data_IF_089108450685
#
_entry.id   IF_089108450685
#
_cell.length_a   1.000
_cell.length_b   1.000
_cell.length_c   1.000
_cell.angle_alpha   90.00
_cell.angle_beta   90.00
_cell.angle_gamma   90.00
#
_symmetry.space_group_name_H-M   'P 1'
#
loop_
_entity.id
_entity.type
_entity.pdbx_description
1 polymer ?
#
# COMPACT_ATOMS: atom_id res chain seq x y z
N UNK A 1 -21.87 66.48 -34.02
CA UNK A 1 -21.60 65.70 -32.37
C UNK A 1 -22.50 64.55 -31.26
N UNK A 2 -22.46 63.41 -32.07
CA UNK A 2 -23.41 62.88 -31.64
C UNK A 2 -22.82 60.96 -31.79
N UNK A 3 -21.44 61.22 -31.71
CA UNK A 3 -21.15 59.89 -31.74
C UNK A 3 -20.40 59.35 -29.60
N UNK A 4 -20.71 60.45 -29.45
CA UNK A 4 -19.92 60.57 -27.99
C UNK A 4 -21.19 59.85 -26.60
N UNK A 5 -22.45 59.86 -26.75
CA UNK A 5 -23.54 59.41 -26.07
C UNK A 5 -23.10 57.86 -25.86
N UNK A 6 -23.33 57.25 -26.92
CA UNK A 6 -23.70 55.57 -27.80
C UNK A 6 -22.85 54.76 -26.65
N UNK A 7 -21.46 55.09 -26.70
CA UNK A 7 -20.64 54.02 -26.14
C UNK A 7 -20.77 54.13 -24.61
N UNK A 8 -21.04 55.57 -24.04
CA UNK A 8 -21.26 55.48 -22.51
C UNK A 8 -22.58 54.28 -22.02
N UNK A 9 -23.76 54.14 -23.02
CA UNK A 9 -24.94 53.63 -22.50
C UNK A 9 -24.14 52.12 -22.48
N UNK A 10 -23.36 51.68 -23.91
CA UNK A 10 -23.13 50.26 -24.24
C UNK A 10 -22.21 49.74 -23.42
N UNK A 11 -21.21 50.71 -22.48
CA UNK A 11 -20.19 50.59 -21.98
C UNK A 11 -21.41 50.13 -20.41
N UNK A 12 -22.23 50.77 -19.91
CA UNK A 12 -23.13 50.74 -18.65
C UNK A 12 -23.60 49.83 -18.54
N UNK A 13 -23.96 49.19 -19.92
CA UNK A 13 -24.88 48.06 -19.53
C UNK A 13 -24.03 46.87 -19.84
N UNK A 14 -22.99 46.61 -20.22
CA UNK A 14 -21.29 45.55 -20.02
C UNK A 14 -21.40 45.53 -19.00
N UNK A 15 -20.86 46.61 -18.13
CA UNK A 15 -20.91 46.59 -16.91
C UNK A 15 -21.95 45.89 -15.30
N UNK A 16 -22.82 46.55 -16.04
CA UNK A 16 -24.71 46.38 -15.41
C UNK A 16 -24.79 44.77 -15.56
N UNK A 17 -24.13 44.14 -17.18
CA UNK A 17 -24.51 42.67 -17.23
C UNK A 17 -23.52 41.57 -16.16
N UNK A 18 -22.48 42.00 -16.04
CA UNK A 18 -21.23 41.21 -15.36
C UNK A 18 -21.80 41.14 -13.87
N UNK A 19 -22.26 42.74 -12.92
CA UNK A 19 -22.63 42.61 -11.99
C UNK A 19 -23.55 41.66 -11.65
N UNK A 20 -25.03 41.78 -12.23
CA UNK A 20 -26.12 40.37 -12.15
C UNK A 20 -25.47 38.99 -12.42
N UNK A 21 -24.83 38.56 -13.79
CA UNK A 21 -23.84 37.61 -13.71
C UNK A 21 -23.32 37.46 -12.62
N UNK A 22 -22.34 38.29 -11.91
CA UNK A 22 -22.01 38.01 -10.36
C UNK A 22 -23.07 37.86 -9.37
N UNK A 23 -23.73 38.71 -9.30
CA UNK A 23 -24.65 38.42 -8.75
C UNK A 23 -25.52 37.03 -8.23
N UNK A 24 -26.07 36.76 -9.40
CA UNK A 24 -26.93 35.35 -9.95
C UNK A 24 -25.52 34.21 -9.67
N UNK A 25 -24.73 34.14 -9.78
CA UNK A 25 -23.44 33.37 -9.35
C UNK A 25 -23.42 33.25 -7.89
N UNK A 26 -23.56 34.23 -7.55
CA UNK A 26 -23.22 34.54 -6.04
C UNK A 26 -24.73 33.81 -4.85
N UNK A 27 -26.11 34.45 -5.76
CA UNK A 27 -26.89 33.53 -5.02
C UNK A 27 -27.05 31.90 -5.31
N UNK A 28 -26.21 31.30 -6.45
CA UNK A 28 -26.55 30.15 -7.03
C UNK A 28 -25.22 29.21 -6.35
N UNK A 29 -24.50 30.34 -6.10
CA UNK A 29 -23.23 28.95 -4.85
C UNK A 29 -23.66 29.57 -3.01
N UNK A 30 -24.52 30.34 -2.89
CA UNK A 30 -25.11 30.59 -1.90
C UNK A 30 -26.57 29.48 -1.25
N UNK A 31 -27.46 29.46 -2.44
CA UNK A 31 -28.27 28.10 -2.22
C UNK A 31 -28.16 26.74 -2.68
N UNK A 32 -26.87 26.36 -3.25
CA UNK A 32 -26.43 25.34 -3.38
C UNK A 32 -25.62 24.86 -2.12
N UNK A 33 -24.60 25.79 -1.28
CA UNK A 33 -24.05 25.95 -0.18
C UNK A 33 -25.03 25.65 1.05
N UNK A 34 -26.09 26.36 1.19
CA UNK A 34 -27.31 26.36 1.76
C UNK A 34 -28.05 24.89 2.00
N UNK A 35 -28.16 24.55 0.91
CA UNK A 35 -28.61 23.20 0.29
C UNK A 35 -27.76 21.84 1.29
N UNK A 36 -26.27 22.31 0.67
CA UNK A 36 -25.56 21.13 1.20
C UNK A 36 -25.16 21.05 3.01
N UNK A 37 -25.28 22.48 3.01
CA UNK A 37 -25.44 22.44 4.85
C UNK A 37 -26.54 21.64 5.40
N UNK A 38 -27.55 22.60 4.58
CA UNK A 38 -29.00 21.37 5.62
C UNK A 38 -28.77 19.68 5.19
N UNK A 39 -28.30 19.18 3.95
CA UNK A 39 -28.42 18.01 3.96
C UNK A 39 -27.59 17.18 4.90
N UNK A 40 -26.33 18.30 5.35
CA UNK A 40 -25.54 18.14 5.96
C UNK A 40 -26.00 18.07 7.72
N UNK A 41 -26.72 18.66 8.09
CA UNK A 41 -27.46 19.30 9.40
C UNK A 41 -28.54 18.01 9.07
N UNK A 42 -29.29 17.59 8.25
CA UNK A 42 -30.62 16.51 7.96
C UNK A 42 -29.80 14.75 8.00
N UNK A 43 -28.25 14.81 7.92
CA UNK A 43 -27.52 13.79 7.66
C UNK A 43 -27.07 13.55 8.98
N UNK A 44 -26.98 14.58 10.05
CA UNK A 44 -25.61 14.99 11.05
C UNK A 44 -25.35 13.62 11.55
N UNK A 45 -25.99 12.82 12.08
CA UNK A 45 -25.73 11.43 12.63
C UNK A 45 -25.31 10.35 11.78
N UNK A 46 -25.12 10.66 10.51
CA UNK A 46 -24.38 9.33 9.71
C UNK A 46 -23.05 9.88 9.41
N UNK A 47 -22.44 10.96 9.57
CA UNK A 47 -21.07 11.19 9.54
C UNK A 47 -20.42 11.97 11.34
N UNK A 48 -19.33 11.89 12.00
CA UNK A 48 -18.82 12.44 12.62
C UNK A 48 -17.69 13.08 12.10
N UNK A 49 -17.45 14.45 12.07
CA UNK A 49 -16.24 15.71 11.75
C UNK A 49 -15.47 15.48 12.81
N UNK A 50 -13.58 16.02 12.72
CA UNK A 50 -13.12 16.03 13.69
C UNK A 50 -13.63 16.63 14.72
N UNK A 51 -13.89 18.03 14.44
CA UNK A 51 -14.50 18.94 15.28
C UNK A 51 -15.37 18.63 16.39
N UNK A 52 -16.17 17.42 15.94
CA UNK A 52 -16.94 16.88 16.86
C UNK A 52 -16.38 16.12 17.94
N UNK A 53 -15.45 15.55 17.89
CA UNK A 53 -14.17 15.15 18.91
C UNK A 53 -13.33 16.04 19.81
N UNK A 54 -12.64 15.79 20.95
CA UNK A 54 -11.47 16.24 21.58
C UNK A 54 -10.83 15.45 20.98
N UNK A 55 -9.19 15.87 21.22
CA UNK A 55 -8.32 15.75 20.82
C UNK A 55 -7.57 14.06 20.92
N UNK A 56 -7.76 13.70 22.34
CA UNK A 56 -7.73 12.41 22.58
C UNK A 56 -8.73 11.83 21.86
N UNK A 57 -10.09 11.61 22.11
CA UNK A 57 -11.02 10.64 21.32
C UNK A 57 -10.38 10.99 19.79
N UNK A 58 -10.11 11.82 19.27
CA UNK A 58 -9.75 12.00 17.21
C UNK A 58 -8.58 10.66 17.41
N UNK A 59 -7.14 10.87 18.30
CA UNK A 59 -6.34 10.03 18.12
C UNK A 59 -6.69 8.46 18.20
N UNK A 60 -7.90 8.66 19.54
CA UNK A 60 -8.09 7.16 19.55
C UNK A 60 -8.76 6.18 18.42
N UNK A 61 -9.48 7.35 17.86
CA UNK A 61 -10.94 6.84 16.61
C UNK A 61 -9.58 6.83 15.66
N UNK A 62 -8.69 7.65 15.40
CA UNK A 62 -7.66 7.51 13.79
C UNK A 62 -7.12 5.76 14.36
N UNK A 63 -6.52 6.03 15.72
CA UNK A 63 -5.83 4.55 15.77
C UNK A 63 -6.86 3.11 15.29
N UNK A 64 -8.44 3.22 15.47
CA UNK A 64 -9.01 2.34 15.14
C UNK A 64 -9.03 2.03 13.98
N UNK A 65 -9.27 3.33 13.08
CA UNK A 65 -9.59 2.88 11.40
C UNK A 65 -7.79 2.62 10.84
N UNK A 66 -6.84 3.19 11.36
CA UNK A 66 -5.90 2.30 10.99
C UNK A 66 -5.47 0.86 10.73
N UNK A 67 -5.89 0.47 12.12
CA UNK A 67 -6.19 -0.98 12.60
C UNK A 67 -6.97 -1.92 11.42
N UNK A 68 -7.85 -1.40 11.93
CA UNK A 68 -9.28 -1.58 10.12
C UNK A 68 -8.48 -1.84 8.85
N UNK A 69 -8.10 -0.31 8.32
CA UNK A 69 -7.03 -0.34 7.38
C UNK A 69 -6.60 -1.63 7.23
N UNK A 70 -5.62 -1.49 8.41
CA UNK A 70 -4.64 -2.55 7.57
C UNK A 70 -4.96 -3.99 7.55
N UNK A 71 -6.08 -4.14 8.40
CA UNK A 71 -6.77 -5.99 8.11
C UNK A 71 -7.14 -5.83 7.18
N UNK A 72 -7.94 -5.15 6.18
CA UNK A 72 -8.43 -4.93 5.12
C UNK A 72 -7.55 -4.91 3.51
N UNK A 73 -6.62 -4.59 3.95
CA UNK A 73 -5.81 -4.26 2.97
C UNK A 73 -4.66 -5.21 2.71
N UNK A 74 -4.92 -6.13 3.94
CA UNK A 74 -3.72 -7.41 3.89
C UNK A 74 -3.89 -8.34 2.90
N UNK A 75 -3.07 -9.12 2.02
CA UNK A 75 -3.43 -9.75 1.14
C UNK A 75 -3.61 -11.16 1.83
N UNK A 76 -3.56 -11.42 3.26
CA UNK A 76 -4.56 -13.02 3.75
C UNK A 76 -5.89 -12.34 3.62
N UNK A 77 -6.46 -11.15 3.58
CA UNK A 77 -7.50 -10.77 4.02
C UNK A 77 -8.38 -11.21 2.52
N UNK A 78 -7.56 -10.47 1.48
CA UNK A 78 -7.88 -10.47 -0.27
C UNK A 78 -7.84 -11.84 -0.30
N UNK A 79 -7.48 -12.71 0.20
CA UNK A 79 -6.88 -14.08 -0.21
C UNK A 79 -8.17 -14.92 0.26
N UNK A 80 -9.08 -14.45 1.31
CA UNK A 80 -10.16 -15.15 1.74
C UNK A 80 -9.75 -16.11 3.00
N UNK A 81 -8.52 -16.13 3.21
CA UNK A 81 -7.79 -16.90 3.83
C UNK A 81 -8.02 -16.72 5.56
N UNK A 82 -8.27 -15.34 5.88
CA UNK A 82 -9.09 -15.30 7.38
C UNK A 82 -10.67 -14.73 6.95
N UNK A 83 -11.58 -14.73 7.95
CA UNK A 83 -13.24 -14.42 7.64
C UNK A 83 -13.39 -13.26 7.05
N UNK A 84 -13.55 -12.76 5.41
CA UNK A 84 -13.70 -12.06 4.98
C UNK A 84 -14.49 -11.34 5.10
N UNK A 85 -15.89 -12.42 4.65
CA UNK A 85 -17.62 -11.70 4.77
C UNK A 85 -17.68 -10.79 6.79
N UNK A 86 -17.21 -11.67 7.66
CA UNK A 86 -17.46 -11.15 9.20
C UNK A 86 -16.53 -10.11 8.78
N UNK A 87 -15.08 -10.06 8.48
CA UNK A 87 -14.46 -8.60 8.56
C UNK A 87 -14.99 -7.19 7.86
N UNK A 88 -15.64 -7.93 6.75
CA UNK A 88 -15.99 -6.65 5.34
C UNK A 88 -17.41 -6.07 6.36
N UNK A 89 -17.98 -6.33 7.23
CA UNK A 89 -19.50 -5.95 7.97
C UNK A 89 -19.17 -5.74 9.25
N UNK A 90 -18.73 -6.02 9.98
CA UNK A 90 -18.34 -6.01 11.52
C UNK A 90 -17.14 -4.76 11.84
N UNK A 91 -16.21 -4.87 11.30
CA UNK A 91 -14.95 -4.05 11.30
C UNK A 91 -15.44 -2.77 11.18
N UNK A 92 -15.93 -2.20 10.14
CA UNK A 92 -16.89 -1.08 9.61
C UNK A 92 -17.66 -0.65 10.50
N UNK A 93 -18.55 -1.36 11.21
CA UNK A 93 -19.29 -1.12 12.12
C UNK A 93 -19.02 -1.03 13.30
N UNK A 94 -17.63 -2.09 13.77
CA UNK A 94 -17.07 -1.69 15.28
C UNK A 94 -16.69 -0.09 15.39
N UNK A 95 -15.94 0.30 14.23
CA UNK A 95 -15.38 1.54 14.10
C UNK A 95 -16.41 2.74 14.26
N UNK A 96 -17.57 2.24 13.31
CA UNK A 96 -18.91 3.46 13.19
C UNK A 96 -19.31 3.40 14.86
N UNK A 97 -20.07 2.17 15.69
CA UNK A 97 -19.93 2.35 17.21
C UNK A 97 -18.72 3.14 17.97
N UNK A 98 -17.45 2.81 18.02
CA UNK A 98 -16.37 3.63 18.64
C UNK A 98 -16.39 4.94 18.37
N UNK A 99 -16.71 5.39 16.79
CA UNK A 99 -16.65 6.39 16.71
C UNK A 99 -18.08 7.48 17.56
N UNK A 100 -19.01 7.43 17.11
CA UNK A 100 -20.02 7.15 18.01
C UNK A 100 -19.82 7.87 19.42
N UNK A 101 -19.72 6.70 20.22
CA UNK A 101 -19.35 6.18 21.55
C UNK A 101 -18.37 7.50 22.40
N UNK A 102 -17.24 7.81 21.50
CA UNK A 102 -16.33 8.89 21.69
C UNK A 102 -16.80 10.29 20.77
N UNK A 103 -17.66 10.22 20.22
CA UNK A 103 -18.41 11.84 20.20
C UNK A 103 -19.36 12.39 21.50
N UNK A 104 -20.04 10.88 21.71
CA UNK A 104 -20.59 11.37 22.95
C UNK A 104 -19.84 11.80 24.24
N UNK A 105 -18.59 11.31 24.14
CA UNK A 105 -17.88 11.39 25.08
C UNK A 105 -17.42 12.96 25.61
N UNK A 106 -16.26 13.03 24.01
CA UNK A 106 -16.20 14.67 23.86
C UNK A 106 -17.42 15.81 23.93
N UNK A 107 -18.43 15.09 24.12
CA UNK A 107 -19.64 16.36 24.21
C UNK A 107 -20.01 16.06 25.40
N UNK A 108 -19.84 15.10 26.27
CA UNK A 108 -19.89 15.09 27.71
C UNK A 108 -18.90 16.02 28.86
N UNK A 109 -17.52 15.14 27.62
CA UNK A 109 -16.45 16.59 28.69
C UNK A 109 -16.54 17.87 28.45
N UNK A 110 -16.87 18.17 26.90
CA UNK A 110 -17.29 19.65 26.57
C UNK A 110 -18.44 20.25 27.76
N UNK A 111 -19.15 19.30 28.18
CA UNK A 111 -20.36 19.85 28.75
C UNK A 111 -19.96 19.70 30.63
N UNK A 112 -19.18 19.09 31.01
CA UNK A 112 -18.67 18.64 31.89
C UNK A 112 -17.23 20.07 32.77
N UNK A 113 -17.22 20.58 31.84
CA UNK A 113 -15.60 21.30 31.46
C UNK A 113 -16.32 22.75 31.82
N UNK A 114 -17.94 23.23 31.18
CA UNK A 114 -18.42 24.11 31.46
C UNK A 114 -19.36 24.22 32.96
N UNK A 115 -19.59 22.85 33.32
CA UNK A 115 -20.31 23.03 34.47
C UNK A 115 -19.95 22.67 35.69
N UNK A 116 -18.41 22.61 35.52
CA UNK A 116 -17.22 22.27 36.70
C UNK A 116 -16.73 23.78 36.81
N UNK A 117 -16.60 24.22 38.32
CA UNK A 117 -15.39 25.31 37.99
C UNK A 117 -14.32 25.05 37.95
N UNK A 118 -12.93 26.09 37.30
CA UNK A 118 -12.12 25.12 37.81
C UNK A 118 -11.25 25.34 38.77
N UNK A 119 -11.32 25.75 39.86
CA UNK A 119 -11.60 25.45 41.64
C UNK A 119 -12.87 25.18 41.81
N UNK A 120 -12.58 23.93 42.07
CA UNK A 120 -13.10 23.02 43.34
C UNK A 120 -13.38 23.48 44.43
N UNK A 121 -14.47 24.35 45.23
CA UNK A 121 -14.53 24.39 46.40
C UNK A 121 -14.43 23.09 47.32
N UNK A 122 -13.36 23.19 48.21
CA UNK A 122 -12.80 22.20 48.93
C UNK A 122 -13.67 21.75 49.91
N UNK A 123 -14.10 20.27 49.85
CA UNK A 123 -15.51 19.27 50.52
C UNK A 123 -15.97 18.88 49.41
N UNK A 124 -16.14 19.40 47.92
CA UNK A 124 -17.20 19.30 46.59
C UNK A 124 -16.79 18.04 46.57
N UNK A 125 -15.33 17.97 46.32
CA UNK A 125 -14.76 16.71 45.41
C UNK A 125 -15.38 15.61 45.29
N UNK A 126 -16.08 15.30 46.36
CA UNK A 126 -16.83 13.96 46.20
C UNK A 126 -17.86 13.71 45.41
N UNK A 127 -18.56 14.68 45.39
CA UNK A 127 -19.74 14.99 44.40
C UNK A 127 -19.78 15.00 43.13
N UNK A 128 -18.17 15.12 42.45
CA UNK A 128 -18.50 15.23 41.26
C UNK A 128 -17.41 14.12 40.83
N UNK A 129 -17.01 13.13 41.66
CA UNK A 129 -16.53 12.21 41.67
C UNK A 129 -16.85 10.91 40.90
N UNK A 130 -18.20 10.56 41.05
CA UNK A 130 -19.00 9.77 40.24
C UNK A 130 -18.83 9.87 38.83
N UNK A 131 -19.38 11.27 38.16
CA UNK A 131 -19.08 11.42 37.01
C UNK A 131 -17.41 11.16 36.39
N UNK A 132 -16.51 12.01 36.89
CA UNK A 132 -15.46 12.04 36.36
C UNK A 132 -15.00 10.44 36.19
N UNK A 133 -15.36 9.57 37.19
CA UNK A 133 -15.46 8.35 37.71
C UNK A 133 -16.28 7.51 36.01
N UNK A 134 -17.66 8.29 35.69
CA UNK A 134 -18.25 7.09 34.87
C UNK A 134 -17.50 7.66 33.49
N UNK A 135 -16.72 8.85 33.24
CA UNK A 135 -16.10 9.44 31.97
C UNK A 135 -14.86 8.50 31.98
N UNK A 136 -13.84 8.20 32.56
CA UNK A 136 -12.84 7.66 32.75
C UNK A 136 -13.36 6.15 32.19
N UNK A 137 -13.90 5.48 32.92
CA UNK A 137 -14.37 4.19 32.39
C UNK A 137 -15.08 3.69 31.50
N UNK A 138 -15.69 5.25 30.50
CA UNK A 138 -16.18 4.93 29.45
C UNK A 138 -14.92 5.24 28.51
N UNK A 139 -13.87 6.01 28.70
CA UNK A 139 -12.84 5.84 27.81
C UNK A 139 -11.78 4.97 27.81
N UNK A 140 -11.88 4.08 29.28
CA UNK A 140 -10.48 2.89 29.59
C UNK A 140 -11.65 2.00 28.46
N UNK A 141 -12.28 1.65 28.60
CA UNK A 141 -13.31 0.81 27.63
C UNK A 141 -13.07 0.48 26.37
N UNK A 142 -13.15 1.62 26.23
CA UNK A 142 -13.10 2.26 24.90
C UNK A 142 -12.21 2.13 24.24
N UNK A 143 -10.50 2.25 24.85
CA UNK A 143 -9.61 2.53 24.41
C UNK A 143 -8.92 0.79 24.40
N UNK A 144 -9.74 0.46 25.08
CA UNK A 144 -9.51 -1.26 25.24
C UNK A 144 -9.76 -2.24 24.49
N UNK A 145 -10.96 -1.86 23.56
CA UNK A 145 -11.66 -2.17 22.29
C UNK A 145 -11.00 -1.59 21.17
N UNK A 146 -9.91 -0.69 21.09
CA UNK A 146 -9.24 -0.17 19.94
C UNK A 146 -7.92 -0.62 20.45
N UNK A 147 -7.41 -1.41 21.52
CA UNK A 147 -6.41 -2.63 21.62
C UNK A 147 -6.34 -3.58 21.19
N UNK A 148 -7.73 -4.15 21.58
CA UNK A 148 -8.03 -5.79 20.94
C UNK A 148 -8.05 -5.38 18.97
N UNK A 149 -8.56 -4.25 18.51
CA UNK A 149 -8.62 -4.52 17.20
C UNK A 149 -6.88 -4.17 16.58
N UNK A 150 -6.06 -3.25 16.71
CA UNK A 150 -4.64 -3.75 16.91
C UNK A 150 -4.06 -4.78 17.20
N UNK A 151 -4.44 -5.51 18.40
CA UNK A 151 -3.71 -6.72 18.88
C UNK A 151 -4.42 -7.44 17.40
N UNK A 152 -5.50 -7.18 16.84
CA UNK A 152 -5.67 -8.62 15.84
C UNK A 152 -4.98 -8.06 14.47
N UNK A 153 -5.24 -6.58 14.04
CA UNK A 153 -4.61 -6.13 13.10
C UNK A 153 -3.07 -6.41 13.25
N UNK A 154 -2.18 -6.55 14.27
CA UNK A 154 -0.61 -6.94 14.35
C UNK A 154 -1.10 -8.44 14.52
N UNK A 155 -1.81 -9.45 14.07
CA UNK A 155 -1.36 -10.56 13.86
C UNK A 155 -1.73 -11.24 12.55
N UNK A 156 -3.03 -10.20 11.99
CA UNK A 156 -2.96 -10.58 10.44
C UNK A 156 -2.07 -9.92 9.78
N UNK A 157 -1.32 -8.59 9.70
CA UNK A 157 0.06 -8.53 9.26
C UNK A 157 1.41 -9.30 9.48
N UNK A 158 1.29 -10.10 10.73
CA UNK A 158 1.91 -11.71 10.62
C UNK A 158 1.76 -12.53 9.79
N UNK A 159 0.48 -12.68 9.85
CA UNK A 159 -0.09 -13.71 8.78
C UNK A 159 0.34 -13.58 7.42
N UNK A 160 0.23 -12.40 7.05
CA UNK A 160 0.31 -11.57 5.90
C UNK A 160 2.12 -11.97 5.08
N UNK A 161 2.85 -12.00 6.07
CA UNK A 161 4.29 -11.93 5.93
C UNK A 161 4.72 -13.33 5.71
N UNK A 162 4.21 -14.41 6.34
CA UNK A 162 4.55 -15.89 6.03
C UNK A 162 3.50 -16.31 4.69
N UNK A 163 2.47 -15.70 4.62
CA UNK A 163 1.72 -16.03 3.34
C UNK A 163 2.46 -15.34 2.25
N UNK A 164 3.00 -14.45 1.72
CA UNK A 164 3.85 -13.57 1.07
C UNK A 164 5.17 -14.56 0.98
N UNK A 165 5.91 -15.18 2.07
CA UNK A 165 6.84 -16.18 1.98
C UNK A 165 6.29 -17.48 1.43
N UNK A 166 4.95 -17.67 1.53
CA UNK A 166 4.93 -19.17 1.45
C UNK A 166 4.59 -18.90 -0.46
N UNK A 167 3.65 -17.88 -0.76
CA UNK A 167 3.13 -17.57 -2.54
C UNK A 167 5.07 -17.51 -3.03
N UNK A 168 5.91 -17.00 -2.54
CA UNK A 168 7.33 -16.65 -3.20
C UNK A 168 8.14 -18.18 -3.22
N UNK A 169 7.59 -19.13 -2.32
CA UNK A 169 8.14 -20.27 -2.03
C UNK A 169 7.22 -21.20 -3.40
N UNK A 170 6.30 -22.10 -3.42
CA UNK A 170 5.06 -21.92 -4.42
C UNK A 170 5.71 -21.20 -5.62
N UNK A 171 6.00 -20.18 -6.00
CA UNK A 171 6.74 -19.77 -7.61
C UNK A 171 7.64 -20.15 -7.55
N UNK A 172 8.79 -20.15 -6.92
CA UNK A 172 10.09 -21.02 -6.85
C UNK A 172 9.90 -22.30 -7.33
N UNK A 173 9.11 -23.30 -6.67
CA UNK A 173 8.85 -24.54 -6.67
C UNK A 173 8.42 -24.73 -8.07
N UNK A 174 7.53 -24.19 -8.42
CA UNK A 174 6.86 -23.90 -9.80
C UNK A 174 8.06 -23.84 -10.60
N UNK A 175 9.04 -23.36 -10.98
CA UNK A 175 10.17 -23.15 -11.58
C UNK A 175 10.88 -24.68 -11.26
N UNK A 176 11.19 -25.45 -10.45
CA UNK A 176 12.13 -26.37 -10.05
C UNK A 176 12.24 -27.21 -11.41
N UNK A 177 11.59 -27.79 -12.28
CA UNK A 177 11.61 -27.98 -14.00
C UNK A 177 12.64 -27.49 -14.41
N UNK A 178 12.23 -26.18 -14.26
CA UNK A 178 13.60 -25.81 -15.42
C UNK A 178 14.57 -25.06 -14.98
N UNK A 179 15.05 -25.25 -13.87
CA UNK A 179 16.18 -25.75 -12.80
C UNK A 179 16.99 -27.09 -13.24
N UNK A 180 16.07 -28.17 -12.89
CA UNK A 180 16.22 -29.27 -13.37
C UNK A 180 16.98 -29.60 -14.69
N UNK A 181 16.44 -29.13 -15.62
CA UNK A 181 16.59 -29.03 -17.33
C UNK A 181 17.71 -28.27 -17.14
N UNK A 182 17.89 -27.06 -16.94
CA UNK A 182 19.55 -26.48 -17.19
C UNK A 182 20.58 -26.99 -16.42
N UNK A 183 20.35 -27.53 -15.22
CA UNK A 183 21.37 -28.51 -14.78
C UNK A 183 22.11 -29.91 -15.33
N UNK A 184 20.56 -30.71 -16.13
CA UNK A 184 21.20 -31.59 -16.92
C UNK A 184 21.61 -31.36 -18.32
N UNK A 185 21.12 -29.83 -19.16
CA UNK A 185 21.81 -29.76 -20.07
C UNK A 185 23.22 -29.22 -19.76
N UNK A 186 23.77 -28.89 -18.82
CA UNK A 186 25.18 -27.72 -17.87
C UNK A 186 26.19 -29.36 -18.20
N UNK A 187 25.78 -30.51 -17.45
CA UNK A 187 26.44 -31.67 -17.02
C UNK A 187 26.96 -32.04 -18.61
N UNK A 188 25.58 -32.05 -19.66
CA UNK A 188 26.06 -32.21 -20.85
C UNK A 188 27.10 -31.75 -21.46
N UNK A 189 26.93 -29.94 -21.38
CA UNK A 189 27.61 -29.53 -21.76
C UNK A 189 29.65 -29.97 -20.95
N UNK A 190 29.60 -30.05 -20.04
CA UNK A 190 31.12 -30.72 -19.58
C UNK A 190 31.49 -32.19 -20.34
N UNK A 191 30.39 -32.64 -20.51
CA UNK A 191 30.88 -34.44 -20.79
C UNK A 191 31.27 -33.85 -22.93
N UNK A 192 30.58 -32.98 -23.33
CA UNK A 192 30.94 -32.83 -24.65
C UNK A 192 32.32 -31.80 -24.76
N UNK A 193 32.50 -31.11 -23.75
CA UNK A 193 33.85 -30.20 -23.61
C UNK A 193 35.02 -31.18 -23.64
N UNK A 194 34.87 -32.57 -22.16
CA UNK A 194 35.80 -33.99 -22.72
C UNK A 194 35.88 -34.08 -24.12
N UNK A 195 34.79 -34.93 -24.29
CA UNK A 195 34.84 -35.59 -26.03
C UNK A 195 35.67 -34.82 -26.99
N UNK A 196 35.13 -33.16 -27.01
CA UNK A 196 35.86 -32.57 -28.07
C UNK A 196 37.50 -32.20 -27.88
N UNK A 197 37.52 -32.13 -26.38
CA UNK A 197 39.12 -32.36 -25.94
C UNK A 197 39.82 -33.93 -26.61
N UNK A 198 39.04 -34.82 -26.47
CA UNK A 198 39.93 -36.36 -26.98
C UNK A 198 39.83 -36.28 -28.10
N UNK A 199 38.86 -35.76 -29.37
CA UNK A 199 39.15 -35.88 -30.32
C UNK A 199 40.29 -34.52 -30.81
N UNK A 200 40.86 -33.28 -30.41
CA UNK A 200 41.46 -32.43 -30.61
C UNK A 200 42.46 -33.08 -30.31
N UNK A 201 43.18 -34.18 -29.26
CA UNK A 201 44.15 -34.80 -29.36
C UNK A 201 44.40 -36.27 -30.08
N UNK A 202 43.55 -36.40 -30.55
CA UNK A 202 43.59 -37.40 -32.16
C UNK A 202 43.72 -37.23 -33.35
N UNK A 203 43.24 -35.77 -33.44
CA UNK A 203 43.55 -35.04 -34.51
C UNK A 203 45.03 -34.55 -34.84
N UNK A 204 45.51 -33.99 -33.44
CA UNK A 204 46.66 -34.06 -32.87
C UNK A 204 47.83 -34.85 -33.49
N UNK A 205 47.53 -35.93 -32.76
CA UNK A 205 48.48 -37.46 -32.93
C UNK A 205 48.22 -37.64 -34.30
N UNK A 206 47.37 -37.57 -35.45
CA UNK A 206 47.24 -37.96 -36.53
C UNK A 206 48.06 -36.73 -37.76
N UNK A 207 47.98 -35.42 -37.14
CA UNK A 207 49.09 -34.85 -37.75
C UNK A 207 50.27 -35.15 -37.41
N UNK A 208 50.88 -35.16 -36.31
CA UNK A 208 52.06 -35.92 -36.41
C UNK A 208 52.86 -36.91 -37.25
N UNK A 209 51.53 -38.04 -37.03
CA UNK A 209 52.13 -39.04 -37.92
C UNK A 209 52.42 -39.07 -39.12
N UNK A 210 51.64 -37.94 -39.91
CA UNK A 210 51.66 -37.20 -41.66
C UNK A 210 52.34 -36.56 -41.45
N UNK A 211 53.17 -35.65 -40.40
CA UNK A 211 53.98 -35.08 -40.72
C UNK A 211 55.59 -35.52 -40.47
N UNK A 212 55.71 -36.90 -39.59
CA UNK A 212 56.81 -38.00 -39.28
C UNK A 212 57.18 -38.51 -41.20
N UNK A 213 55.57 -39.20 -41.07
CA UNK A 213 55.67 -39.69 -42.86
C UNK A 213 56.18 -38.70 -44.23
N UNK A 214 55.94 -37.77 -44.26
CA UNK A 214 56.41 -36.91 -45.09
C UNK A 214 57.79 -36.44 -44.69
N UNK A 215 58.34 -36.57 -43.76
CA UNK A 215 59.86 -36.37 -43.59
C UNK A 215 60.37 -37.21 -43.11
N UNK A 216 60.22 -39.04 -43.52
CA UNK A 216 60.47 -39.81 -44.00
C UNK A 216 60.73 -39.86 -45.48
N UNK A 217 59.48 -39.80 -45.75
CA UNK A 217 59.52 -39.60 -47.21
C UNK A 217 60.32 -38.59 -48.11
N UNK A 218 60.37 -37.50 -47.41
CA UNK A 218 61.53 -36.40 -47.81
C UNK A 218 63.39 -37.15 -47.76
N UNK A 219 63.40 -37.50 -46.59
CA UNK A 219 64.73 -38.21 -46.28
C UNK A 219 65.08 -39.33 -47.72
N UNK A 220 63.90 -40.27 -47.91
CA UNK A 220 63.96 -41.37 -48.69
C UNK A 220 64.20 -40.73 -50.25
N UNK A 221 63.69 -39.89 -50.79
CA UNK A 221 63.90 -39.19 -51.96
C UNK A 221 65.31 -38.41 -52.08
N UNK A 222 65.74 -38.22 -50.90
CA UNK A 222 67.14 -37.25 -50.82
C UNK A 222 68.04 -38.73 -50.55
N UNK A 223 67.82 -39.12 -50.62
CA UNK A 223 68.87 -40.47 -50.04
C UNK A 223 69.21 -41.16 -51.84
N UNK A 224 67.95 -41.47 -52.62
CA UNK A 224 67.68 -41.48 -54.05
C UNK A 224 67.83 -40.63 -55.06
N UNK A 225 68.37 -39.40 -54.88
CA UNK A 225 68.70 -38.22 -55.15
C UNK A 225 70.11 -38.39 -55.35
N UNK A 226 70.92 -38.83 -53.88
CA UNK A 226 72.31 -38.80 -53.71
C UNK A 226 73.37 -40.55 -53.67
N UNK A 227 72.09 -41.18 -54.49
CA UNK A 227 72.94 -42.35 -54.86
C UNK A 227 73.25 -41.93 -56.33
N UNK A 228 75.11 -42.11 -56.90
CA UNK A 228 74.84 -41.71 -58.65
C UNK A 228 74.00 -42.97 -59.55
N UNK A 229 73.47 -42.82 -59.98
CA UNK A 229 72.94 -44.14 -60.78
C UNK A 229 74.55 -45.00 -61.50
N UNK A 230 75.07 -45.44 -60.85
CA UNK A 230 75.84 -46.96 -61.54
C UNK A 230 75.66 -47.17 -62.95
#
# INVERSE_FOLDING_TARGET
>A
MVAGVEYFFVASMGVGLIVLIRWMAMDSTYRSTKRRLRLAREHANQYILPEDLDYPCQQLLRRAQNAVEAIMASAVHKAGLIDSIENQVSLPEEVWQIATRLRKLSSMHAEQGKIIPRELPKGMEDAFKPYTSALDAAWTSLSQRVRHLEKYAKQVLKADKVYHAHTRLEKLAAKTPEYQQLIAETVRDELAHERIRELSDQAAHVRKLFEESILQARQAAGELLRSPLT
#
